data_IF_844243585882
#
_entry.id   IF_844243585882
#
_cell.length_a   1.000
_cell.length_b   1.000
_cell.length_c   1.000
_cell.angle_alpha   90.00
_cell.angle_beta   90.00
_cell.angle_gamma   90.00
#
_symmetry.space_group_name_H-M   'P 1'
#
loop_
_entity.id
_entity.type
_entity.pdbx_description
1 polymer ?
#
# COMPACT_ATOMS: atom_id res chain seq x y z
N UNK A 1 27.28 5.32 -12.02
CA UNK A 1 26.88 6.49 -10.84
C UNK A 1 25.93 5.87 -10.11
N UNK A 2 26.01 5.76 -8.63
CA UNK A 2 24.40 5.75 -7.86
C UNK A 2 23.62 7.20 -8.46
N UNK A 3 22.23 7.01 -8.91
CA UNK A 3 21.35 8.14 -9.00
C UNK A 3 21.19 8.58 -7.73
N UNK A 4 21.41 9.85 -7.05
CA UNK A 4 20.79 10.46 -5.87
C UNK A 4 19.53 10.14 -5.94
N UNK A 5 18.72 9.71 -4.86
CA UNK A 5 17.13 9.47 -5.28
C UNK A 5 16.67 10.81 -5.36
N UNK A 6 15.40 10.95 -6.26
CA UNK A 6 15.13 12.03 -6.56
C UNK A 6 14.17 12.88 -5.21
N UNK A 7 14.14 14.31 -5.15
CA UNK A 7 13.57 14.92 -4.10
C UNK A 7 11.98 14.06 -3.74
N UNK A 8 11.50 13.86 -5.07
CA UNK A 8 10.09 13.08 -5.19
C UNK A 8 10.21 11.73 -4.38
N UNK A 9 11.41 11.59 -4.25
CA UNK A 9 11.15 9.99 -3.65
C UNK A 9 11.67 10.17 -2.34
N UNK A 10 12.23 10.95 -1.87
CA UNK A 10 12.59 11.24 -0.35
C UNK A 10 11.31 11.95 0.30
N UNK A 11 10.34 12.58 -0.35
CA UNK A 11 9.03 13.42 0.27
C UNK A 11 8.14 12.06 0.23
N UNK A 12 8.14 11.37 -0.96
CA UNK A 12 7.37 9.81 -0.46
C UNK A 12 7.19 9.02 0.76
N UNK A 13 8.74 9.11 0.94
CA UNK A 13 9.97 8.05 1.83
C UNK A 13 9.01 8.91 3.59
N UNK A 14 9.52 10.48 3.72
CA UNK A 14 8.99 11.05 4.49
C UNK A 14 7.05 10.75 4.60
N UNK A 15 6.67 10.77 3.70
CA UNK A 15 5.11 10.47 4.16
C UNK A 15 4.44 8.70 4.03
N UNK A 16 5.50 7.94 3.80
CA UNK A 16 5.32 6.56 4.33
C UNK A 16 6.16 6.40 5.75
N UNK A 17 6.68 7.15 6.36
CA UNK A 17 7.21 7.25 8.03
C UNK A 17 6.08 7.80 8.35
N UNK A 18 5.31 8.78 7.84
CA UNK A 18 4.07 9.00 8.41
C UNK A 18 3.24 8.43 8.95
N UNK A 19 2.78 7.45 7.71
CA UNK A 19 2.17 6.62 8.05
C UNK A 19 2.13 5.39 8.86
N UNK A 20 3.96 5.02 8.65
CA UNK A 20 4.43 4.06 9.51
C UNK A 20 4.25 4.71 11.34
N UNK A 21 4.42 5.56 11.60
CA UNK A 21 3.90 6.41 12.55
C UNK A 21 2.83 6.40 13.41
N UNK A 22 1.91 6.72 12.61
CA UNK A 22 0.35 6.49 12.91
C UNK A 22 0.02 5.37 13.06
N UNK A 23 0.50 4.29 12.39
CA UNK A 23 -0.10 2.58 12.19
C UNK A 23 0.67 2.38 13.86
N UNK A 24 1.62 2.46 14.05
CA UNK A 24 2.48 1.87 15.02
C UNK A 24 1.57 3.04 16.49
N UNK A 25 1.45 4.10 16.12
CA UNK A 25 0.37 5.02 17.23
C UNK A 25 -1.07 3.93 17.60
N UNK A 26 -1.64 3.40 16.83
CA UNK A 26 -2.91 3.20 16.16
C UNK A 26 -2.62 1.22 16.95
N UNK A 27 -1.25 0.29 16.69
CA UNK A 27 -1.08 -0.76 17.55
C UNK A 27 -1.08 -0.34 19.00
N UNK A 28 -0.17 0.64 18.79
CA UNK A 28 -0.26 0.72 20.66
C UNK A 28 -1.49 0.64 21.60
N UNK A 29 -2.18 1.95 20.79
CA UNK A 29 -3.70 2.18 21.37
C UNK A 29 -4.37 1.01 21.42
N UNK A 30 -4.63 0.34 20.61
CA UNK A 30 -5.17 -0.93 20.34
C UNK A 30 -5.19 -2.12 21.25
N UNK A 31 -3.74 -2.18 21.78
CA UNK A 31 -2.88 -3.14 22.96
C UNK A 31 -3.36 -2.50 24.39
N UNK A 32 -3.50 -1.41 24.49
CA UNK A 32 -3.45 -0.49 25.40
C UNK A 32 -5.00 -1.23 26.19
N UNK A 33 -5.95 -0.94 25.16
CA UNK A 33 -7.41 -0.39 25.02
C UNK A 33 -7.46 -2.41 24.89
N UNK A 34 -7.02 -3.07 25.29
CA UNK A 34 -7.22 -4.44 24.80
C UNK A 34 -8.26 -5.31 23.95
N UNK A 35 -8.12 -3.95 22.81
CA UNK A 35 -8.68 -4.74 21.81
C UNK A 35 -8.47 -5.47 21.16
N UNK A 36 -9.48 -6.42 19.85
CA UNK A 36 -9.10 -7.73 19.72
C UNK A 36 -8.01 -7.98 19.03
N UNK A 37 -7.15 -8.94 18.94
CA UNK A 37 -5.85 -9.06 18.75
C UNK A 37 -5.87 -8.89 16.99
N UNK A 38 -6.49 -9.25 16.28
CA UNK A 38 -6.54 -9.18 14.54
C UNK A 38 -6.50 -7.42 14.59
N UNK A 39 -6.82 -6.62 15.17
CA UNK A 39 -6.86 -5.09 15.05
C UNK A 39 -5.32 -4.44 15.26
N UNK A 40 -4.72 -4.84 16.00
CA UNK A 40 -3.46 -4.99 16.34
C UNK A 40 -2.30 -5.43 15.01
N UNK A 41 -2.66 -6.64 14.52
CA UNK A 41 -2.04 -7.17 13.39
C UNK A 41 -1.87 -6.70 12.53
N UNK A 42 -3.39 -5.97 11.80
CA UNK A 42 -3.69 -4.87 10.89
C UNK A 42 -2.75 -3.96 10.94
N UNK A 43 -2.42 -3.16 12.12
CA UNK A 43 -2.18 -2.03 12.04
C UNK A 43 -0.50 -1.83 12.13
N UNK A 44 0.18 -3.16 12.90
CA UNK A 44 1.86 -3.87 12.68
C UNK A 44 1.78 -4.18 10.82
N UNK A 45 1.06 -4.59 10.71
CA UNK A 45 1.38 -5.45 8.97
C UNK A 45 1.23 -3.86 8.04
N UNK A 46 1.02 -3.07 8.24
CA UNK A 46 0.74 -2.05 7.23
C UNK A 46 1.81 -1.30 7.81
N UNK A 47 2.38 -0.73 9.23
CA UNK A 47 3.62 -0.38 9.27
C UNK A 47 4.86 -1.78 8.48
N UNK A 48 4.73 -2.71 8.67
CA UNK A 48 5.70 -3.56 8.14
C UNK A 48 5.41 -3.15 6.69
N UNK A 49 4.46 -3.22 5.89
CA UNK A 49 4.27 -3.25 4.59
C UNK A 49 4.96 -1.70 4.58
N UNK A 50 4.47 -0.29 4.96
CA UNK A 50 5.13 0.86 4.72
C UNK A 50 6.49 1.16 5.16
N UNK A 51 7.12 0.10 5.89
CA UNK A 51 8.77 -0.08 6.02
C UNK A 51 9.17 -1.29 4.76
N UNK A 52 9.08 -1.50 4.28
CA UNK A 52 9.16 -2.73 3.01
C UNK A 52 9.27 -1.39 1.85
N UNK A 53 7.99 -0.51 1.94
CA UNK A 53 7.67 0.27 0.44
C UNK A 53 9.09 1.18 0.55
N UNK A 54 9.18 1.92 1.95
CA UNK A 54 10.49 2.97 1.94
C UNK A 54 11.83 2.20 1.11
N UNK A 55 11.88 1.08 1.94
CA UNK A 55 13.64 0.30 1.72
C UNK A 55 13.61 -0.36 0.31
N UNK A 56 12.66 -0.59 -0.02
CA UNK A 56 12.34 -0.58 -1.65
C UNK A 56 12.81 0.57 -2.76
N UNK A 57 12.34 1.31 -2.08
CA UNK A 57 12.73 2.62 -2.79
C UNK A 57 14.03 3.59 -2.88
N UNK A 58 14.43 3.30 -1.22
CA UNK A 58 16.05 3.90 -0.69
C UNK A 58 16.84 3.09 -1.71
N UNK A 59 16.52 1.65 -1.52
CA UNK A 59 17.57 0.39 -2.43
C UNK A 59 17.49 0.10 -3.62
N UNK A 60 16.83 1.24 -4.02
CA UNK A 60 16.08 1.46 -5.89
C UNK A 60 15.74 0.31 -6.39
N UNK A 61 15.61 -0.57 -5.62
CA UNK A 61 14.82 -2.28 -5.88
C UNK A 61 13.81 -2.01 -7.13
N UNK A 62 13.33 -1.21 -7.17
CA UNK A 62 12.05 -1.30 -8.26
C UNK A 62 12.96 -0.52 -9.81
N UNK A 63 14.28 0.07 -9.41
CA UNK A 63 14.86 0.43 -10.37
C UNK A 63 15.62 -0.86 -10.98
N UNK A 64 16.34 -1.37 -10.30
CA UNK A 64 17.04 -2.93 -10.50
C UNK A 64 16.05 -3.97 -11.08
N UNK A 65 14.90 -4.19 -10.26
CA UNK A 65 14.06 -4.90 -10.88
C UNK A 65 13.86 -4.78 -12.63
N UNK A 66 13.46 -3.26 -12.79
CA UNK A 66 12.88 -2.51 -13.67
C UNK A 66 14.23 -2.78 -14.91
N UNK A 67 15.45 -2.94 -14.76
CA UNK A 67 16.44 -2.53 -15.30
C UNK A 67 16.66 -4.42 -15.70
N UNK A 68 16.60 -5.11 -15.09
CA UNK A 68 16.94 -6.96 -15.05
C UNK A 68 16.12 -7.62 -16.01
N UNK A 69 14.55 -7.09 -15.80
CA UNK A 69 13.44 -7.31 -16.30
C UNK A 69 13.80 -6.71 -18.06
N UNK A 70 13.78 -4.99 -18.10
CA UNK A 70 14.31 -4.83 -19.76
C UNK A 70 15.65 -5.69 -20.41
N UNK A 71 16.38 -6.10 -19.70
CA UNK A 71 17.53 -7.04 -20.34
C UNK A 71 17.40 -8.17 -20.62
N UNK A 72 16.62 -8.75 -19.59
CA UNK A 72 16.08 -10.19 -19.94
C UNK A 72 15.16 -9.92 -21.44
N UNK A 73 14.34 -9.18 -21.42
CA UNK A 73 13.34 -8.68 -22.37
C UNK A 73 14.38 -8.64 -23.76
N UNK A 74 15.52 -7.89 -23.54
CA UNK A 74 16.33 -7.55 -25.22
C UNK A 74 17.18 -8.83 -25.06
N UNK A 75 17.34 -10.05 -24.08
CA UNK A 75 18.02 -10.71 -24.53
C UNK A 75 17.31 -12.12 -25.44
N UNK A 76 15.72 -11.78 -25.14
CA UNK A 76 15.30 -13.05 -25.64
C UNK A 76 14.60 -12.96 -26.97
N UNK A 77 15.42 -11.71 -28.24
CA UNK A 77 14.98 -11.74 -29.56
C UNK A 77 12.94 -12.24 -29.77
N UNK A 78 12.31 -12.78 -28.56
CA UNK A 78 10.66 -12.67 -28.58
C UNK A 78 9.94 -11.51 -28.39
N UNK A 79 9.99 -10.40 -29.13
CA UNK A 79 8.71 -9.85 -29.00
C UNK A 79 7.72 -10.16 -29.02
N UNK A 80 7.21 -11.31 -29.79
CA UNK A 80 6.18 -11.94 -29.98
C UNK A 80 5.42 -12.31 -28.82
N UNK A 81 6.09 -12.93 -28.46
CA UNK A 81 5.22 -13.66 -26.99
C UNK A 81 4.98 -12.99 -26.04
N UNK A 82 5.28 -11.84 -25.81
CA UNK A 82 5.56 -10.45 -24.52
C UNK A 82 4.02 -10.43 -23.53
N UNK A 83 3.32 -10.66 -24.44
CA UNK A 83 2.01 -10.52 -23.58
C UNK A 83 1.48 -11.82 -23.27
N UNK A 84 2.08 -13.32 -23.19
CA UNK A 84 1.49 -14.54 -22.99
C UNK A 84 2.11 -14.81 -21.31
N UNK A 85 3.30 -14.40 -21.16
CA UNK A 85 4.53 -14.86 -20.37
C UNK A 85 4.16 -13.89 -18.94
N UNK A 86 4.37 -12.13 -19.02
CA UNK A 86 4.24 -11.60 -18.69
C UNK A 86 3.15 -11.40 -17.79
N UNK A 87 1.74 -11.41 -18.34
CA UNK A 87 0.35 -11.36 -18.09
C UNK A 87 0.59 -12.16 -16.83
N UNK A 88 0.91 -13.66 -16.76
CA UNK A 88 0.24 -14.58 -15.78
C UNK A 88 0.88 -14.56 -14.34
N UNK A 89 1.99 -13.89 -14.27
CA UNK A 89 2.95 -14.20 -13.22
C UNK A 89 2.50 -12.49 -12.32
N UNK A 90 1.92 -11.28 -13.22
CA UNK A 90 1.95 -9.95 -12.84
C UNK A 90 0.34 -10.45 -12.05
N UNK A 91 -0.56 -10.57 -12.79
CA UNK A 91 -2.01 -11.10 -12.57
C UNK A 91 -1.90 -11.91 -11.18
N UNK A 92 -1.04 -13.10 -11.34
CA UNK A 92 -0.96 -13.61 -10.21
C UNK A 92 -0.65 -13.14 -9.03
N UNK A 93 0.65 -12.91 -9.01
CA UNK A 93 1.29 -11.87 -7.62
C UNK A 93 -0.25 -10.39 -7.40
N UNK A 94 -0.38 -9.89 -8.57
CA UNK A 94 -1.66 -8.69 -8.00
C UNK A 94 -3.03 -9.24 -7.77
N UNK A 95 -3.26 -10.51 -8.16
CA UNK A 95 -4.62 -11.66 -7.72
C UNK A 95 -3.97 -12.00 -6.06
N UNK A 96 -3.28 -12.30 -5.64
CA UNK A 96 -2.47 -12.86 -4.07
C UNK A 96 -2.76 -11.87 -3.59
N UNK A 97 -1.96 -10.56 -3.90
CA UNK A 97 -2.09 -9.26 -3.09
C UNK A 97 -3.96 -8.63 -2.86
N UNK A 98 -4.45 -9.03 -3.82
CA UNK A 98 -5.78 -8.71 -4.25
C UNK A 98 -6.53 -9.65 -3.05
N UNK A 99 -6.58 -11.06 -3.23
CA UNK A 99 -6.98 -12.29 -2.47
C UNK A 99 -6.65 -12.14 -0.82
N UNK A 100 -5.00 -11.55 -0.34
CA UNK A 100 -4.66 -11.48 1.08
C UNK A 100 -5.54 -10.06 1.28
N UNK A 101 -5.33 -8.81 0.92
CA UNK A 101 -5.78 -7.94 1.05
C UNK A 101 -7.49 -7.63 1.02
N UNK A 102 -7.98 -7.48 -0.19
CA UNK A 102 -9.41 -7.82 -0.29
C UNK A 102 -10.26 -8.86 0.22
N UNK A 103 -9.59 -10.50 0.07
CA UNK A 103 -10.43 -11.59 0.96
C UNK A 103 -10.22 -11.32 2.29
N UNK A 104 -9.30 -11.08 2.69
CA UNK A 104 -8.77 -10.44 4.66
C UNK A 104 -9.81 -9.82 4.80
N UNK A 105 -10.08 -8.62 4.14
CA UNK A 105 -10.74 -7.48 4.34
C UNK A 105 -12.57 -7.94 4.19
N UNK A 106 -12.84 -8.37 3.06
CA UNK A 106 -14.17 -8.80 3.36
C UNK A 106 -14.76 -9.87 3.77
N UNK A 107 -13.70 -11.08 4.46
CA UNK A 107 -14.30 -11.54 5.64
C UNK A 107 -14.07 -11.01 6.96
N UNK A 108 -13.18 -10.13 6.93
CA UNK A 108 -13.75 -8.99 8.30
C UNK A 108 -14.83 -7.89 7.97
N UNK A 109 -15.11 -7.86 6.44
CA UNK A 109 -16.29 -7.03 6.84
C UNK A 109 -17.42 -7.18 7.13
N UNK A 110 -17.81 -8.57 6.81
CA UNK A 110 -19.02 -9.27 6.91
C UNK A 110 -19.34 -9.08 8.88
N UNK A 111 -18.11 -8.70 9.43
CA UNK A 111 -18.54 -8.81 10.91
C UNK A 111 -18.22 -7.39 11.42
N UNK A 112 -18.39 -6.45 10.72
CA UNK A 112 -17.81 -4.81 10.90
C UNK A 112 -18.92 -4.28 11.57
N UNK A 113 -19.24 -4.11 12.86
CA UNK A 113 -20.31 -4.22 13.67
C UNK A 113 -20.30 -2.40 14.48
N UNK A 114 -18.66 -2.09 14.86
CA UNK A 114 -18.12 -0.84 14.84
C UNK A 114 -17.61 -0.02 14.11
N UNK A 115 -17.68 1.46 14.47
CA UNK A 115 -16.83 2.70 13.82
C UNK A 115 -15.26 1.73 14.01
N UNK A 116 -14.71 1.64 15.16
CA UNK A 116 -13.47 0.79 15.33
C UNK A 116 -13.50 -0.14 13.90
N UNK A 117 -14.11 -1.03 13.74
CA UNK A 117 -14.19 -2.25 12.32
C UNK A 117 -14.08 -1.33 11.46
N UNK A 118 -14.92 -0.13 11.12
CA UNK A 118 -14.93 0.35 9.71
C UNK A 118 -13.33 1.14 9.60
N UNK A 119 -12.61 1.27 10.85
CA UNK A 119 -11.64 2.71 10.60
C UNK A 119 -10.06 1.81 9.85
N UNK A 120 -10.43 0.36 11.03
CA UNK A 120 -9.32 -0.89 10.74
C UNK A 120 -9.41 -0.91 8.85
N UNK A 121 -10.84 -0.92 8.40
CA UNK A 121 -11.46 -1.98 7.33
C UNK A 121 -10.73 -0.78 6.30
N UNK A 122 -10.94 0.42 6.28
CA UNK A 122 -10.79 1.62 5.34
C UNK A 122 -9.36 1.77 5.32
N UNK A 123 -8.75 1.72 6.58
CA UNK A 123 -6.92 1.48 6.48
C UNK A 123 -6.64 0.03 5.70
N UNK A 124 -7.22 -0.98 5.80
CA UNK A 124 -6.72 -2.24 5.01
C UNK A 124 -7.11 -1.78 3.89
N UNK A 125 -7.73 -1.78 3.55
CA UNK A 125 -8.39 -1.73 2.17
C UNK A 125 -7.40 -0.13 0.65
N UNK A 126 -7.08 0.80 1.66
CA UNK A 126 -6.36 1.79 1.62
C UNK A 126 -5.25 1.41 1.14
N UNK A 127 -4.58 0.42 2.12
CA UNK A 127 -3.18 -0.02 2.08
C UNK A 127 -3.49 -1.65 1.01
N UNK A 128 -4.43 -2.32 0.46
CA UNK A 128 -4.38 -2.92 -0.55
C UNK A 128 -4.25 -1.99 -1.67
N UNK A 129 -4.88 -0.99 -1.42
CA UNK A 129 -4.86 -0.15 -3.25
C UNK A 129 -3.42 0.14 -3.22
N UNK A 130 -2.88 0.75 -2.33
CA UNK A 130 -1.38 1.21 -2.13
C UNK A 130 -0.47 0.30 -2.97
N UNK A 131 -0.82 -1.18 -2.46
CA UNK A 131 0.10 -2.25 -2.81
C UNK A 131 -0.22 -2.75 -4.52
N UNK A 132 -1.51 -2.45 -4.65
CA UNK A 132 -2.18 -2.54 -6.55
C UNK A 132 -1.17 -1.45 -7.33
N UNK A 133 -0.95 -0.05 -6.57
CA UNK A 133 -0.44 0.86 -7.28
C UNK A 133 1.05 0.42 -7.53
N UNK A 134 1.48 0.37 -6.58
CA UNK A 134 2.86 0.00 -6.74
C UNK A 134 3.71 -1.28 -7.34
N UNK A 135 2.62 -2.44 -7.32
CA UNK A 135 2.51 -3.53 -7.92
C UNK A 135 2.82 -3.04 -9.56
N UNK A 136 2.09 -2.65 -10.44
CA UNK A 136 1.32 -1.59 -11.44
C UNK A 136 2.67 -0.84 -11.70
N UNK A 137 3.66 -0.16 -10.51
CA UNK A 137 4.35 0.44 -11.20
C UNK A 137 5.68 0.10 -11.28
N UNK A 138 6.00 -1.39 -10.79
CA UNK A 138 7.55 -2.33 -11.12
C UNK A 138 7.06 -2.57 -12.50
N UNK A 139 5.42 -2.93 -12.76
CA UNK A 139 5.26 -3.63 -14.05
C UNK A 139 5.56 -3.50 -15.22
N UNK A 140 4.99 -1.76 -15.01
CA UNK A 140 4.98 -0.86 -16.10
C UNK A 140 5.72 -1.08 -17.69
N UNK A 141 4.78 -2.00 -18.33
CA UNK A 141 4.91 -2.26 -19.80
C UNK A 141 4.35 -0.47 -20.61
N UNK A 142 5.07 0.61 -21.21
CA UNK A 142 4.59 1.08 -21.98
C UNK A 142 3.26 1.71 -22.17
N UNK A 143 2.35 1.04 -22.19
CA UNK A 143 0.88 1.62 -22.50
C UNK A 143 0.27 2.43 -21.30
N UNK A 144 0.39 1.88 -19.75
CA UNK A 144 0.35 2.29 -18.63
C UNK A 144 0.84 3.69 -18.45
N UNK A 145 2.34 3.58 -18.41
CA UNK A 145 2.63 5.05 -18.81
C UNK A 145 2.21 6.33 -18.98
N UNK A 146 1.44 6.34 -20.03
CA UNK A 146 0.61 7.23 -20.55
C UNK A 146 -0.09 7.41 -19.64
N UNK A 147 -1.08 6.77 -18.81
CA UNK A 147 -2.31 7.00 -17.95
C UNK A 147 -1.53 7.43 -16.48
N UNK A 148 -0.58 7.26 -16.15
CA UNK A 148 0.59 6.78 -14.75
C UNK A 148 0.64 7.91 -14.96
N UNK A 149 1.67 8.47 -16.64
CA UNK A 149 2.25 10.14 -16.03
C UNK A 149 1.34 11.22 -17.13
N UNK A 150 0.27 10.55 -17.53
CA UNK A 150 -0.65 11.50 -17.87
C UNK A 150 -0.89 12.97 -17.74
N UNK A 151 -1.24 13.91 -18.09
CA UNK A 151 -1.47 15.41 -17.14
C UNK A 151 -2.06 14.90 -16.20
N UNK A 152 -3.19 13.83 -15.65
CA UNK A 152 -3.64 13.84 -14.28
C UNK A 152 -2.78 12.95 -14.03
N UNK A 153 -1.56 13.22 -13.22
CA UNK A 153 -0.60 12.42 -12.72
C UNK A 153 -1.04 11.06 -11.35
N UNK A 154 -1.89 10.43 -12.14
CA UNK A 154 -3.22 9.44 -11.21
C UNK A 154 -2.32 8.69 -10.03
N UNK A 155 -1.40 8.21 -10.71
CA UNK A 155 -0.08 7.61 -9.04
C UNK A 155 0.43 8.60 -7.99
N UNK A 156 -0.02 10.03 -8.25
CA UNK A 156 0.25 10.67 -7.41
C UNK A 156 -0.57 10.87 -6.28
N UNK A 157 -2.01 11.23 -6.80
CA UNK A 157 -3.31 11.25 -6.86
C UNK A 157 -4.00 9.91 -5.34
N UNK A 158 -3.26 8.47 -6.39
CA UNK A 158 -3.69 7.22 -5.96
C UNK A 158 -2.72 7.52 -4.20
N UNK A 159 -1.20 7.69 -4.51
CA UNK A 159 -0.32 7.50 -3.74
C UNK A 159 -0.40 8.67 -2.32
N UNK A 160 -0.76 9.15 -2.89
CA UNK A 160 -1.10 10.57 -1.82
C UNK A 160 -2.22 10.32 -1.14
N UNK A 161 -3.64 9.97 -1.92
CA UNK A 161 -5.23 9.69 -1.52
C UNK A 161 -4.77 8.13 -0.24
N UNK A 162 -4.43 7.27 -0.76
CA UNK A 162 -4.06 6.18 0.13
C UNK A 162 -3.26 6.31 1.31
N UNK A 163 -2.02 6.93 1.26
CA UNK A 163 -1.16 7.43 2.62
C UNK A 163 -2.25 7.95 3.69
N UNK A 164 -2.82 8.90 3.02
CA UNK A 164 -4.00 10.36 3.36
C UNK A 164 -5.09 9.21 4.27
N UNK A 165 -5.46 8.51 3.38
CA UNK A 165 -6.74 7.38 4.40
C UNK A 165 -6.05 6.86 5.14
N UNK A 166 -5.21 5.89 5.24
CA UNK A 166 -4.64 5.29 6.30
C UNK A 166 -4.32 6.33 7.14
N UNK A 167 -4.02 7.31 6.97
CA UNK A 167 -3.10 8.18 8.20
C UNK A 167 -4.40 8.69 9.01
N UNK A 168 -5.81 9.00 7.95
CA UNK A 168 -7.20 9.30 8.46
C UNK A 168 -7.68 8.34 9.46
N UNK A 169 -7.61 6.90 8.38
CA UNK A 169 -8.25 5.72 9.82
C UNK A 169 -7.69 5.86 10.99
N UNK A 170 -6.29 5.92 11.14
CA UNK A 170 -5.33 6.09 11.89
C UNK A 170 -5.48 6.55 13.12
N UNK A 171 -5.58 8.09 13.08
CA UNK A 171 -6.10 9.11 13.76
C UNK A 171 -7.42 8.85 14.50
N UNK A 172 -8.23 8.81 13.25
CA UNK A 172 -9.34 8.41 14.13
C UNK A 172 -9.72 7.30 14.91
N UNK A 173 -9.19 6.23 14.87
CA UNK A 173 -9.09 5.11 15.73
C UNK A 173 -8.50 5.08 17.03
N UNK A 174 -7.37 6.13 16.52
CA UNK A 174 -6.73 7.00 17.94
C UNK A 174 -7.90 7.62 19.11
N UNK A 175 -8.16 8.48 18.21
CA UNK A 175 -8.93 9.07 19.00
C UNK A 175 -10.34 8.63 19.40
N UNK A 176 -10.93 7.29 18.54
CA UNK A 176 -11.99 6.71 19.22
C UNK A 176 -11.64 5.86 20.86
N UNK A 177 -10.53 5.28 20.56
CA UNK A 177 -9.99 4.64 21.40
C UNK A 177 -9.32 5.52 22.73
N UNK A 178 -9.29 6.95 22.75
CA UNK A 178 -8.80 7.67 23.41
C UNK A 178 -9.96 8.09 23.83
N UNK A 179 -11.46 7.63 24.08
CA UNK A 179 -12.60 8.29 24.13
C UNK A 179 -13.28 10.31 23.88
N UNK A 180 -11.55 10.89 23.16
CA UNK A 180 -12.18 12.17 22.53
C UNK A 180 -13.56 12.53 21.45
N UNK A 181 -13.42 11.40 20.94
CA UNK A 181 -14.64 11.05 20.10
C UNK A 181 -16.19 10.29 20.71
N UNK A 182 -17.04 10.58 21.41
CA UNK A 182 -17.76 10.44 22.20
C UNK A 182 -18.92 9.56 20.81
N UNK A 183 -18.95 7.92 21.98
CA UNK A 183 -19.99 7.30 20.99
C UNK A 183 -21.56 8.33 20.97
N UNK A 184 -22.25 7.59 19.56
CA UNK A 184 -23.27 8.07 19.49
C UNK A 184 -24.15 7.08 20.29
N UNK A 185 -24.92 8.07 21.53
CA UNK A 185 -26.13 7.08 21.66
C UNK A 185 -26.86 6.05 20.64
N UNK A 186 -26.70 4.84 20.70
CA UNK A 186 -27.63 4.14 19.94
C UNK A 186 -29.45 4.03 20.40
#
# INVERSE_FOLDING_TARGET
MPETPSILSMLAACLYAVVITASLLAFIEARKARQRPLHGQIWIAIAVIFTLLIASRLLLIEDAVRADLREALRASQIFAARREMQGPFVAGALLLCLAVGFGGAYFTMRKIIGRRDRAVAIAAASCAVMLVIVAMRIISLHAMDSLLYGPLKLNWVGDLGASAAIIGAASFYVLLLRGRIAPKAR
#
